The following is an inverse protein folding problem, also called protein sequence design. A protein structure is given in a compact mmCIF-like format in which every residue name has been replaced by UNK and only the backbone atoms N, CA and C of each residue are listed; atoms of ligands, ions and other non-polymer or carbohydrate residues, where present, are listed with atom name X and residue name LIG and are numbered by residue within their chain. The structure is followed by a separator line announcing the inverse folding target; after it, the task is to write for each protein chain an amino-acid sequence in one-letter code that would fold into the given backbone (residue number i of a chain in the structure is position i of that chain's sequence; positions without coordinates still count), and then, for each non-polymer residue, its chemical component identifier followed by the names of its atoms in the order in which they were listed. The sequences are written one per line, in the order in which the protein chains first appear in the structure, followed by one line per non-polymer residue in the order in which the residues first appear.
data_IF_083050186805
#
_entry.id   IF_083050186805
#
_cell.length_a   1.000
_cell.length_b   1.000
_cell.length_c   1.000
_cell.angle_alpha   90.00
_cell.angle_beta   90.00
_cell.angle_gamma   90.00
#
_symmetry.space_group_name_H-M   'P 1'
#
loop_
_entity.id
_entity.type
_entity.pdbx_description
1 polymer ?
#
# COMPACT_ATOMS: atom_id res chain seq x y z
N UNK A 1 4.13 41.70 -23.50
CA UNK A 1 3.68 41.92 -22.43
C UNK A 1 2.30 42.78 -22.57
N UNK A 2 1.86 43.57 -23.23
CA UNK A 2 0.74 44.12 -23.78
C UNK A 2 -0.47 42.81 -24.20
N UNK A 3 -0.33 41.76 -24.38
CA UNK A 3 -1.27 41.02 -24.57
C UNK A 3 -1.85 39.85 -23.49
N UNK A 4 -0.51 39.98 -22.51
CA UNK A 4 -0.97 38.80 -21.35
C UNK A 4 -1.98 39.87 -20.17
N UNK A 5 -1.62 41.42 -20.21
CA UNK A 5 -2.34 42.24 -19.20
C UNK A 5 -3.49 42.24 -20.10
N UNK A 6 -4.22 42.57 -21.51
CA UNK A 6 -5.05 42.18 -21.84
C UNK A 6 -5.97 40.83 -21.64
N UNK A 7 -5.34 39.69 -21.68
CA UNK A 7 -6.14 38.23 -21.51
C UNK A 7 -6.71 38.41 -20.03
N UNK A 8 -5.43 38.58 -19.09
CA UNK A 8 -6.36 38.61 -17.67
C UNK A 8 -7.61 39.92 -17.22
N UNK A 9 -7.28 40.95 -18.06
CA UNK A 9 -8.57 41.90 -17.75
C UNK A 9 -9.47 41.25 -18.27
N UNK A 10 -9.49 40.69 -19.54
CA UNK A 10 -10.86 39.88 -20.20
C UNK A 10 -11.62 39.19 -19.15
N UNK A 11 -10.27 38.02 -18.74
CA UNK A 11 -10.41 36.78 -17.93
C UNK A 11 -11.43 37.72 -16.85
N UNK A 12 -11.15 38.86 -16.18
CA UNK A 12 -11.78 39.17 -14.87
C UNK A 12 -13.17 39.72 -14.95
N UNK A 13 -13.17 39.98 -16.48
CA UNK A 13 -14.71 40.78 -17.01
C UNK A 13 -15.21 39.82 -17.33
N UNK A 14 -15.33 38.66 -17.86
CA UNK A 14 -15.46 37.48 -18.15
C UNK A 14 -15.86 36.75 -16.69
N UNK A 15 -15.25 36.40 -15.69
CA UNK A 15 -15.75 35.66 -14.52
C UNK A 15 -16.93 36.78 -13.43
N UNK A 16 -16.84 37.99 -13.74
CA UNK A 16 -17.91 38.90 -13.64
C UNK A 16 -19.34 38.75 -13.97
N UNK A 17 -19.27 37.83 -15.11
CA UNK A 17 -20.56 37.69 -15.47
C UNK A 17 -21.19 36.44 -14.70
N UNK A 18 -22.87 36.57 -14.54
CA UNK A 18 -22.88 35.56 -13.13
C UNK A 18 -23.18 34.34 -13.56
N UNK A 19 -23.18 34.15 -14.98
CA UNK A 19 -23.28 32.58 -15.10
C UNK A 19 -21.65 31.85 -15.27
N UNK A 20 -20.89 32.72 -15.24
CA UNK A 20 -19.47 32.30 -15.39
C UNK A 20 -18.63 32.61 -13.70
N UNK A 21 -19.20 32.94 -12.76
CA UNK A 21 -18.77 33.11 -11.37
C UNK A 21 -18.73 32.33 -10.70
N UNK A 22 -19.51 31.08 -11.28
CA UNK A 22 -19.07 29.57 -10.41
C UNK A 22 -17.55 29.10 -10.85
N UNK A 23 -16.43 29.91 -11.94
CA UNK A 23 -15.19 29.89 -11.95
C UNK A 23 -14.61 30.56 -11.07
N UNK A 24 -14.79 31.63 -10.49
CA UNK A 24 -14.01 31.93 -9.47
C UNK A 24 -13.23 31.68 -8.48
N UNK A 25 -14.04 30.37 -8.31
CA UNK A 25 -13.79 29.70 -6.75
C UNK A 25 -12.39 28.71 -7.47
N UNK A 26 -12.64 28.31 -8.55
CA UNK A 26 -11.05 27.62 -8.88
C UNK A 26 -9.98 28.32 -9.20
N UNK A 27 -10.56 29.47 -9.47
CA UNK A 27 -8.88 30.16 -10.05
C UNK A 27 -8.38 30.92 -8.42
N UNK A 28 -7.18 30.82 -8.45
CA UNK A 28 -6.28 31.19 -7.36
C UNK A 28 -5.47 32.58 -8.11
N UNK A 29 -5.55 34.31 -7.48
CA UNK A 29 -5.43 35.14 -7.96
C UNK A 29 -3.85 35.38 -7.01
N UNK A 30 -3.07 35.83 -7.69
CA UNK A 30 -1.91 36.43 -6.86
C UNK A 30 -1.89 37.76 -7.19
N UNK A 31 -1.84 38.68 -6.23
CA UNK A 31 -1.33 39.88 -6.55
C UNK A 31 -0.19 40.50 -5.86
N UNK A 32 0.31 40.79 -7.06
CA UNK A 32 2.23 41.11 -7.18
C UNK A 32 1.96 42.99 -7.41
N UNK A 33 1.14 43.22 -6.42
CA UNK A 33 1.28 44.77 -6.01
C UNK A 33 0.40 45.63 -7.38
N UNK A 34 -0.81 45.70 -6.92
CA UNK A 34 -2.14 46.84 -7.92
C UNK A 34 -1.59 46.96 -9.39
N UNK A 35 -0.38 46.51 -10.16
CA UNK A 35 -0.72 46.46 -11.63
C UNK A 35 -0.47 45.39 -12.07
N UNK A 36 -0.42 43.84 -11.95
CA UNK A 36 -0.33 42.85 -12.33
C UNK A 36 -0.72 41.88 -11.40
N UNK A 37 -2.04 41.82 -11.57
CA UNK A 37 -2.66 40.17 -11.01
C UNK A 37 -2.21 39.50 -12.49
N UNK A 38 -1.88 38.17 -11.34
CA UNK A 38 -1.53 36.94 -12.25
C UNK A 38 -2.18 35.83 -12.01
N UNK A 39 -2.90 34.95 -12.63
CA UNK A 39 -3.38 33.81 -12.23
C UNK A 39 -2.00 33.02 -11.74
N UNK A 40 -1.95 32.31 -10.20
CA UNK A 40 -1.18 31.84 -9.84
C UNK A 40 -1.49 29.97 -10.14
N UNK A 41 -2.70 29.51 -9.82
CA UNK A 41 -3.12 28.56 -9.90
C UNK A 41 -4.67 28.65 -9.99
N UNK A 42 -4.62 27.21 -10.72
CA UNK A 42 -6.17 26.82 -11.20
C UNK A 42 -6.50 25.06 -10.85
N UNK A 43 -7.78 25.42 -10.57
CA UNK A 43 -8.46 23.50 -10.34
C UNK A 43 -9.13 23.37 -11.98
N UNK A 44 -9.13 22.24 -12.70
CA UNK A 44 -9.65 21.72 -13.17
C UNK A 44 -10.41 20.29 -12.69
N UNK A 45 -12.08 19.91 -12.97
CA UNK A 45 -12.84 19.29 -12.25
C UNK A 45 -13.36 18.34 -13.35
N UNK A 46 -13.12 17.15 -13.41
CA UNK A 46 -13.80 16.17 -14.34
C UNK A 46 -14.58 15.02 -13.62
N UNK A 47 -15.49 14.60 -13.86
CA UNK A 47 -16.20 13.32 -13.30
C UNK A 47 -16.51 12.39 -14.37
N UNK A 48 -15.90 11.45 -13.33
CA UNK A 48 -16.10 9.85 -14.00
C UNK A 48 -17.04 8.76 -12.94
N UNK A 49 -17.67 7.92 -13.90
CA UNK A 49 -18.69 6.99 -13.40
C UNK A 49 -17.60 5.79 -12.95
N UNK A 50 -16.85 5.66 -11.25
CA UNK A 50 -16.12 4.70 -11.12
C UNK A 50 -17.11 3.32 -10.76
N UNK A 51 -16.95 2.34 -10.71
CA UNK A 51 -17.40 0.64 -10.35
C UNK A 51 -16.74 0.32 -9.30
N UNK A 52 -15.03 0.33 -9.51
CA UNK A 52 -14.43 -1.16 -8.43
C UNK A 52 -12.90 0.54 -8.44
N UNK A 53 -12.08 -0.04 -6.83
CA UNK A 53 -11.08 0.04 -6.60
C UNK A 53 -9.91 -0.23 -7.76
N UNK A 54 -9.75 -1.07 -8.70
CA UNK A 54 -8.98 -0.88 -9.86
C UNK A 54 -9.03 -0.39 -10.75
N UNK A 55 -10.46 0.54 -11.26
CA UNK A 55 -10.59 1.24 -12.55
C UNK A 55 -10.30 2.30 -11.97
N UNK A 56 -10.20 2.71 -10.45
CA UNK A 56 -9.90 3.95 -9.75
C UNK A 56 -8.34 4.31 -9.89
N UNK A 57 -7.80 2.91 -9.54
CA UNK A 57 -6.32 2.98 -9.14
C UNK A 57 -6.07 3.62 -10.98
N UNK A 58 -6.43 2.40 -11.94
CA UNK A 58 -6.05 2.68 -13.55
C UNK A 58 -5.88 4.17 -13.76
N UNK A 59 -7.42 4.60 -13.43
CA UNK A 59 -7.76 5.82 -13.67
C UNK A 59 -6.40 6.94 -13.17
N UNK A 60 -5.87 6.95 -12.04
CA UNK A 60 -5.29 7.94 -11.04
C UNK A 60 -4.09 7.55 -12.02
N UNK A 61 -3.29 6.66 -12.43
CA UNK A 61 -2.29 6.54 -13.24
C UNK A 61 -1.89 7.13 -14.78
N UNK A 62 -3.42 6.66 -15.04
CA UNK A 62 -3.47 7.51 -16.60
C UNK A 62 -3.37 8.87 -16.39
N UNK A 63 -4.23 9.18 -15.62
CA UNK A 63 -4.35 11.00 -14.94
C UNK A 63 -2.21 11.39 -14.72
N UNK A 64 -1.93 10.40 -14.02
CA UNK A 64 -0.65 10.75 -13.54
C UNK A 64 0.56 10.62 -14.88
N UNK A 65 0.41 9.98 -15.54
CA UNK A 65 1.06 10.15 -17.31
C UNK A 65 0.78 11.00 -18.15
N UNK A 66 -0.42 11.17 -18.02
CA UNK A 66 -0.71 12.98 -18.54
C UNK A 66 0.16 13.55 -18.00
N UNK A 67 -0.43 13.98 -16.95
CA UNK A 67 0.34 15.15 -16.42
C UNK A 67 1.98 14.96 -16.20
N UNK A 68 2.28 13.97 -15.99
CA UNK A 68 4.12 13.72 -16.27
C UNK A 68 4.82 14.31 -17.84
N UNK A 69 3.26 14.20 -18.79
CA UNK A 69 4.16 14.78 -20.47
C UNK A 69 4.20 16.33 -20.43
N UNK A 70 3.20 17.17 -19.21
CA UNK A 70 3.35 18.88 -19.24
C UNK A 70 3.91 19.02 -17.67
N UNK A 71 5.50 18.69 -17.53
CA UNK A 71 6.21 19.29 -16.37
C UNK A 71 6.02 20.12 -16.00
N UNK A 72 6.17 21.17 -17.38
CA UNK A 72 6.01 23.04 -16.89
C UNK A 72 4.68 23.69 -16.18
N UNK A 73 3.45 22.84 -16.24
CA UNK A 73 2.30 23.04 -15.73
C UNK A 73 2.40 22.50 -14.41
N UNK A 74 3.32 21.54 -13.57
CA UNK A 74 3.67 21.05 -12.29
C UNK A 74 2.14 20.63 -11.70
N UNK A 75 1.48 20.23 -12.25
CA UNK A 75 0.12 19.89 -12.47
C UNK A 75 -0.37 18.93 -11.22
N UNK A 76 -0.69 18.35 -10.34
CA UNK A 76 -0.90 17.36 -9.10
C UNK A 76 -2.81 17.30 -9.63
N UNK A 77 -2.84 15.59 -9.77
CA UNK A 77 -4.04 14.83 -9.93
C UNK A 77 -4.47 14.56 -8.07
N UNK A 78 -5.64 15.38 -8.35
CA UNK A 78 -6.33 15.25 -6.62
C UNK A 78 -7.43 14.59 -6.79
N UNK A 79 -7.88 13.68 -5.94
CA UNK A 79 -9.33 13.24 -5.79
C UNK A 79 -9.13 12.93 -4.16
N UNK A 80 -10.42 12.71 -3.33
CA UNK A 80 -10.79 12.61 -2.24
C UNK A 80 -9.97 11.64 -1.63
N UNK A 81 -10.01 10.17 -2.42
CA UNK A 81 -9.79 9.03 -1.62
C UNK A 81 -8.27 8.58 -2.28
N UNK A 82 -7.23 9.69 -3.19
CA UNK A 82 -6.46 9.11 -3.41
C UNK A 82 -5.23 8.72 -2.49
N UNK A 83 -5.32 8.27 -1.55
CA UNK A 83 -4.37 8.28 -0.32
C UNK A 83 -4.89 6.30 -0.52
N UNK A 84 -6.32 6.22 -0.59
CA UNK A 84 -6.57 4.62 -0.75
C UNK A 84 -5.60 3.95 -1.53
N UNK A 85 -5.84 4.60 -2.99
CA UNK A 85 -5.15 4.34 -4.41
C UNK A 85 -3.73 4.29 -4.15
N UNK A 86 -3.02 4.66 -3.75
CA UNK A 86 -1.46 5.28 -3.17
C UNK A 86 -0.87 4.01 -2.50
N UNK A 87 -1.70 4.10 -1.22
CA UNK A 87 -1.44 2.68 -0.59
C UNK A 87 -1.69 1.07 -1.52
N UNK A 88 -2.73 1.10 -2.03
CA UNK A 88 -2.63 -0.03 -3.01
C UNK A 88 -1.88 -0.33 -3.79
N UNK A 89 -1.21 0.61 -4.96
CA UNK A 89 -0.11 0.28 -5.28
C UNK A 89 1.19 -0.09 -5.25
N UNK A 90 1.22 0.76 -3.41
CA UNK A 90 2.71 0.51 -2.65
C UNK A 90 2.35 -1.00 -2.36
N UNK A 91 1.17 -1.48 -1.82
CA UNK A 91 0.92 -2.89 -1.59
C UNK A 91 0.90 -4.21 -2.15
N UNK A 92 1.05 -3.77 -3.90
CA UNK A 92 0.98 -5.07 -4.78
C UNK A 92 2.49 -5.34 -4.55
N UNK A 93 3.19 -4.40 -4.35
CA UNK A 93 5.17 -4.49 -4.98
C UNK A 93 5.54 -5.01 -3.38
N UNK A 94 5.31 -4.12 -2.61
CA UNK A 94 5.15 -4.63 -1.55
C UNK A 94 5.37 -5.65 -0.40
N UNK A 95 4.30 -6.11 -0.78
CA UNK A 95 3.59 -7.34 -0.34
C UNK A 95 4.43 -8.82 -0.73
N UNK A 96 4.75 -8.67 -1.82
CA UNK A 96 5.48 -9.69 -2.41
C UNK A 96 6.86 -9.82 -2.19
N UNK A 97 7.58 -8.84 -2.03
CA UNK A 97 9.28 -8.73 -1.26
C UNK A 97 8.67 -8.70 0.21
N UNK A 98 8.13 -8.13 0.74
CA UNK A 98 8.32 -8.55 2.58
C UNK A 98 8.00 -9.60 2.79
N UNK A 99 6.97 -10.58 2.06
CA UNK A 99 6.74 -12.17 2.12
C UNK A 99 7.69 -13.12 1.88
N UNK A 100 8.52 -12.71 0.63
CA UNK A 100 10.00 -13.38 0.47
C UNK A 100 10.10 -13.22 1.47
N UNK A 101 10.98 -11.70 2.12
CA UNK A 101 12.02 -11.43 2.57
C UNK A 101 11.36 -12.44 4.36
N UNK A 102 10.09 -12.21 4.44
CA UNK A 102 9.98 -13.01 5.78
C UNK A 102 10.32 -14.27 5.71
N UNK A 103 9.73 -14.75 4.69
CA UNK A 103 10.09 -16.42 4.37
C UNK A 103 11.90 -16.54 4.61
N UNK A 104 12.74 -16.04 4.03
CA UNK A 104 13.90 -16.10 4.27
C UNK A 104 14.32 -15.94 5.50
N UNK A 105 14.25 -14.83 6.31
CA UNK A 105 14.43 -14.62 7.45
C UNK A 105 13.83 -15.40 8.56
N UNK A 106 12.90 -16.27 8.65
CA UNK A 106 12.43 -17.55 9.32
C UNK A 106 13.24 -18.82 9.07
N UNK A 107 13.40 -19.16 7.81
CA UNK A 107 14.63 -20.01 7.21
C UNK A 107 15.74 -19.68 8.36
N UNK A 108 16.73 -18.30 8.10
CA UNK A 108 17.58 -18.42 8.65
C UNK A 108 17.71 -18.29 10.41
N UNK A 109 16.73 -18.06 10.72
CA UNK A 109 16.62 -18.01 12.23
C UNK A 109 16.25 -19.00 13.02
N UNK A 110 15.74 -20.26 12.29
CA UNK A 110 15.64 -21.32 12.27
C UNK A 110 16.80 -22.23 12.52
N UNK A 111 17.60 -21.80 11.56
CA UNK A 111 19.06 -22.69 11.48
C UNK A 111 19.99 -22.02 12.59
N UNK A 112 19.81 -21.02 12.67
CA UNK A 112 20.56 -20.46 14.19
C UNK A 112 19.99 -21.19 15.62
N UNK A 113 18.70 -21.49 15.54
CA UNK A 113 18.15 -21.90 16.93
C UNK A 113 18.61 -22.56 17.58
N UNK A 114 17.80 -23.78 16.13
CA UNK A 114 17.43 -24.99 16.48
C UNK A 114 18.93 -25.84 16.45
N UNK A 115 19.40 -27.07 17.06
CA UNK A 115 21.00 -27.00 17.02
C UNK A 115 20.63 -28.90 16.34
N UNK A 116 19.49 -29.12 16.32
CA UNK A 116 19.06 -30.56 15.66
C UNK A 116 18.22 -30.44 13.80
N UNK A 117 18.92 -30.56 13.22
CA UNK A 117 18.38 -30.32 11.32
C UNK A 117 17.36 -31.09 11.47
N UNK A 118 16.86 -32.51 11.53
CA UNK A 118 15.83 -33.11 11.55
C UNK A 118 14.43 -32.05 11.85
N UNK A 119 14.84 -31.71 13.13
CA UNK A 119 13.34 -30.65 13.90
C UNK A 119 13.41 -29.60 13.05
N UNK A 120 13.94 -28.56 12.58
CA UNK A 120 14.19 -27.63 11.45
C UNK A 120 13.41 -28.39 10.56
N UNK A 121 13.98 -28.79 10.07
CA UNK A 121 13.13 -29.49 8.39
C UNK A 121 11.35 -29.32 8.97
N UNK A 122 11.24 -29.94 9.87
CA UNK A 122 9.91 -29.98 10.21
C UNK A 122 8.97 -28.79 10.28
N UNK A 123 9.44 -27.86 11.33
CA UNK A 123 9.36 -26.78 11.28
C UNK A 123 9.54 -25.38 10.14
N UNK A 124 10.51 -25.66 9.54
CA UNK A 124 10.63 -24.66 8.04
C UNK A 124 9.40 -25.14 7.51
N UNK A 125 9.20 -26.59 7.40
CA UNK A 125 8.33 -27.00 6.28
C UNK A 125 6.66 -26.55 6.44
N UNK A 126 6.59 -26.54 7.87
CA UNK A 126 5.05 -26.27 8.45
C UNK A 126 4.73 -24.87 8.56
N UNK A 127 6.21 -24.08 8.34
CA UNK A 127 5.73 -22.90 8.35
C UNK A 127 5.66 -22.03 6.81
N UNK A 128 6.48 -22.37 5.79
CA UNK A 128 6.16 -22.46 4.36
C UNK A 128 4.77 -23.13 4.00
N UNK A 129 4.38 -23.91 4.29
CA UNK A 129 2.90 -24.63 4.45
C UNK A 129 1.74 -23.93 4.54
N UNK A 130 1.70 -22.84 6.13
CA UNK A 130 0.58 -22.44 6.87
C UNK A 130 0.89 -20.83 5.82
N UNK A 131 2.18 -20.24 5.20
CA UNK A 131 2.01 -19.35 4.53
C UNK A 131 1.41 -19.44 2.98
N UNK A 132 1.59 -20.79 2.75
CA UNK A 132 1.08 -21.36 0.98
C UNK A 132 -0.72 -20.94 1.42
N UNK A 133 -0.68 -21.97 2.35
CA UNK A 133 -2.09 -22.18 2.55
C UNK A 133 -2.78 -20.61 2.86
N UNK A 134 -2.39 -20.24 3.66
CA UNK A 134 -3.48 -18.55 4.39
C UNK A 134 -3.71 -17.93 2.55
N UNK A 135 -2.15 -17.42 2.02
CA UNK A 135 -2.50 -16.77 0.55
C UNK A 135 -3.66 -17.62 -0.49
N UNK A 136 -3.12 -18.86 -0.67
CA UNK A 136 -4.26 -19.63 -1.16
C UNK A 136 -5.75 -19.65 -0.89
N UNK A 137 -5.82 -19.71 0.27
CA UNK A 137 -7.17 -19.51 1.00
C UNK A 137 -7.80 -18.38 0.73
N UNK A 138 -7.32 -17.23 0.86
CA UNK A 138 -7.52 -16.12 0.24
C UNK A 138 -8.01 -15.39 -1.19
N UNK A 139 -7.20 -16.63 -1.66
CA UNK A 139 -7.35 -16.58 -3.68
C UNK A 139 -8.92 -17.25 -3.65
N UNK A 140 -8.81 -18.19 -2.77
CA UNK A 140 -10.28 -18.76 -3.07
C UNK A 140 -11.35 -18.07 -2.65
N UNK A 141 -11.09 -17.77 -1.22
CA UNK A 141 -12.52 -17.00 -1.19
C UNK A 141 -12.57 -15.73 -1.42
N UNK A 142 -11.55 -15.36 -3.21
CA UNK A 142 -11.75 -13.76 -3.69
C UNK A 142 -11.78 -13.01 -2.64
N UNK A 143 -10.89 -12.99 -2.19
CA UNK A 143 -10.89 -11.15 -1.30
C UNK A 143 -9.67 -10.65 -1.16
N UNK A 144 -10.15 -9.38 -1.46
CA UNK A 144 -9.11 -8.47 -1.89
C UNK A 144 -8.19 -8.38 -1.30
N UNK A 145 -7.14 -8.06 -1.77
CA UNK A 145 -5.55 -7.77 -0.84
C UNK A 145 -5.52 -6.13 -0.98
N UNK A 146 -6.20 -5.63 0.44
CA UNK A 146 -6.07 -4.12 1.07
C UNK A 146 -5.11 -4.19 2.16
N UNK A 147 -4.65 -2.92 2.54
CA UNK A 147 -3.33 -3.04 3.41
C UNK A 147 -3.83 -3.14 4.79
N UNK A 148 -5.55 -3.57 5.30
CA UNK A 148 -6.07 -3.70 6.73
C UNK A 148 -5.78 -5.18 5.95
N UNK A 149 -6.34 -6.28 5.13
CA UNK A 149 -6.40 -7.41 5.15
C UNK A 149 -4.96 -8.19 5.21
N UNK A 150 -4.01 -7.39 4.63
CA UNK A 150 -2.48 -8.23 5.03
C UNK A 150 -1.70 -7.64 6.13
N UNK A 151 -2.32 -6.86 6.96
CA UNK A 151 -1.88 -6.57 8.75
C UNK A 151 -2.37 -8.18 9.20
N UNK A 152 -3.70 -8.34 8.68
CA UNK A 152 -4.67 -9.37 9.26
C UNK A 152 -3.87 -10.58 9.14
N UNK A 153 -3.28 -10.91 8.13
CA UNK A 153 -2.98 -11.90 7.69
C UNK A 153 -1.73 -11.83 7.99
N UNK A 154 -0.54 -11.49 8.75
CA UNK A 154 0.89 -10.65 9.28
C UNK A 154 0.57 -11.34 10.30
N UNK A 155 -0.57 -10.68 11.21
CA UNK A 155 -0.32 -11.28 12.23
C UNK A 155 -1.10 -12.50 12.97
N UNK A 156 -1.84 -12.90 12.15
CA UNK A 156 -2.62 -14.91 11.93
C UNK A 156 -1.37 -15.20 11.80
N UNK A 157 -0.08 -15.38 11.39
CA UNK A 157 0.43 -15.80 10.60
C UNK A 157 1.52 -15.67 11.64
N UNK A 158 1.99 -14.50 12.71
CA UNK A 158 2.89 -14.36 13.33
C UNK A 158 2.88 -15.03 14.55
N UNK A 159 1.27 -15.36 14.77
CA UNK A 159 0.97 -16.22 16.32
C UNK A 159 0.61 -17.42 15.74
N UNK A 160 0.21 -18.21 15.04
CA UNK A 160 0.63 -19.24 14.53
C UNK A 160 1.70 -19.91 14.52
N UNK A 161 2.92 -19.04 14.11
CA UNK A 161 4.40 -19.51 14.57
C UNK A 161 4.91 -19.53 16.10
N UNK A 162 4.43 -18.51 16.44
CA UNK A 162 4.55 -18.43 18.07
C UNK A 162 3.94 -20.13 18.57
N UNK A 163 2.75 -19.98 18.40
CA UNK A 163 2.22 -21.05 19.04
C UNK A 163 3.07 -22.76 18.41
N UNK A 164 3.48 -22.76 17.16
CA UNK A 164 3.95 -23.88 16.79
C UNK A 164 5.14 -23.89 17.33
N UNK A 165 6.33 -22.72 17.61
CA UNK A 165 7.41 -23.00 18.13
C UNK A 165 7.38 -23.17 19.54
N UNK A 166 6.57 -23.12 20.66
CA UNK A 166 6.14 -23.75 21.95
C UNK A 166 5.29 -24.98 21.84
N UNK A 167 5.24 -25.52 20.66
CA UNK A 167 4.77 -27.10 20.91
C UNK A 167 5.58 -27.63 20.71
N UNK A 168 6.78 -27.12 19.35
CA UNK A 168 7.89 -27.90 19.43
C UNK A 168 9.06 -28.14 20.24
N UNK A 169 9.13 -27.01 21.00
CA UNK A 169 9.86 -27.07 22.26
C UNK A 169 9.71 -27.99 23.26
N UNK A 170 8.23 -28.07 23.74
CA UNK A 170 7.76 -28.58 24.75
C UNK A 170 7.97 -30.07 24.53
N UNK A 171 7.73 -30.62 23.20
CA UNK A 171 7.96 -31.72 22.50
C UNK A 171 9.15 -32.22 22.57
N UNK A 172 10.36 -31.77 21.95
CA UNK A 172 11.56 -32.03 22.43
C UNK A 172 12.32 -32.04 23.98
N UNK A 173 11.71 -30.96 24.97
CA UNK A 173 11.71 -31.08 26.44
C UNK A 173 11.18 -32.37 27.31
N UNK A 174 9.79 -32.53 26.71
CA UNK A 174 9.89 -34.00 26.79
C UNK A 174 10.07 -34.91 26.72
N UNK A 175 10.18 -35.25 25.34
CA UNK A 175 11.31 -36.39 24.96
C UNK A 175 12.58 -36.58 25.83
N UNK A 176 13.48 -35.39 25.91
CA UNK A 176 14.67 -35.44 26.69
C UNK A 176 14.06 -35.84 28.11
N UNK A 177 13.25 -35.46 28.66
CA UNK A 177 12.74 -35.97 29.87
C UNK A 177 12.65 -37.22 30.31
N UNK A 178 12.20 -37.61 29.01
CA UNK A 178 11.41 -39.26 29.27
C UNK A 178 13.04 -40.18 29.24
N UNK A 179 13.68 -40.01 28.12
CA UNK A 179 15.00 -40.10 27.81
C UNK A 179 16.19 -40.12 29.10
N UNK A 180 16.32 -39.09 29.80
CA UNK A 180 16.55 -39.06 31.33
C UNK A 180 15.91 -40.02 32.42
N UNK A 181 14.70 -40.10 32.18
CA UNK A 181 13.65 -40.97 33.13
C UNK A 181 13.93 -42.48 33.05
N UNK A 182 14.21 -42.76 31.48
CA UNK A 182 14.62 -44.03 31.57
C UNK A 182 15.96 -44.77 31.54
N UNK A 183 16.87 -43.74 31.59
CA UNK A 183 18.02 -43.38 32.14
C UNK A 183 18.79 -43.88 33.06
N UNK A 184 17.86 -42.84 33.71
CA UNK A 184 17.66 -43.40 35.51
C UNK A 184 16.80 -44.57 36.46
N UNK A 185 16.15 -45.00 35.59
CA UNK A 185 15.44 -46.14 35.91
C UNK A 185 16.05 -47.71 35.39
N UNK A 186 16.77 -47.40 34.68
CA UNK A 186 17.96 -48.72 34.01
C UNK A 186 18.86 -48.87 34.58
#
# INVERSE_FOLDING_TARGET
MCKQKVFYATLKSFLKVSFNNHWETDIQWRDYGKKNETVDKFVFTTAFKIASWNVRTELLLMWRNITSHYPELEALVFDENNFYSDQMLELQTTTLQSLGTAILTLISVCILFVAESSIVFWVTFSLISMDIGTAGFLSLWGADLDPTTVVNILVSCSKLFCYISVIFYTINTTTLKLLIFYAVML
#
